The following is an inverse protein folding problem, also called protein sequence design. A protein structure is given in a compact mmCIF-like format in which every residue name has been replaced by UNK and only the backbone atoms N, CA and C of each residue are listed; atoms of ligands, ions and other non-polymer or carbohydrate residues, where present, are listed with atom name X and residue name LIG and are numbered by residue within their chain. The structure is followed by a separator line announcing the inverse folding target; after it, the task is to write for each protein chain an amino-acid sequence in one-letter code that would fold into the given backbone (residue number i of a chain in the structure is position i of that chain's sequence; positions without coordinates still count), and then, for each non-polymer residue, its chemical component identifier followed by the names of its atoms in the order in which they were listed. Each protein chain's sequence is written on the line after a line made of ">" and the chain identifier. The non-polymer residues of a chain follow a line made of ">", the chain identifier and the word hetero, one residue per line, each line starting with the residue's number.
data_IF_102448702852
#
_entry.id   IF_102448702852
#
_cell.length_a   1.000
_cell.length_b   1.000
_cell.length_c   1.000
_cell.angle_alpha   90.00
_cell.angle_beta   90.00
_cell.angle_gamma   90.00
#
_symmetry.space_group_name_H-M   'P 1'
#
loop_
_entity.id
_entity.type
_entity.pdbx_description
1 polymer ?
#
# COMPACT_ATOMS: atom_id res chain seq x y z
N UNK A 1 8.37 18.04 1.07
CA UNK A 1 7.57 17.23 1.57
C UNK A 1 8.43 15.88 2.11
N UNK A 2 9.32 15.39 0.88
CA UNK A 2 10.58 14.70 0.64
C UNK A 2 12.29 14.89 2.66
N UNK A 3 11.98 16.19 1.98
CA UNK A 3 12.79 16.77 2.98
C UNK A 3 12.25 16.26 4.92
N UNK A 4 11.04 16.54 5.48
CA UNK A 4 10.28 15.79 6.54
C UNK A 4 10.68 14.27 6.90
N UNK A 5 10.78 13.49 5.43
CA UNK A 5 10.91 11.47 5.65
C UNK A 5 12.80 11.68 5.63
N UNK A 6 13.18 12.58 4.99
CA UNK A 6 14.68 12.23 5.42
C UNK A 6 15.55 12.68 5.97
N UNK A 7 15.00 13.58 7.00
CA UNK A 7 15.27 14.03 8.71
C UNK A 7 14.72 13.01 9.26
N UNK A 8 13.34 12.01 9.10
CA UNK A 8 13.03 11.21 10.01
C UNK A 8 14.09 9.84 9.57
N UNK A 9 14.53 9.35 8.79
CA UNK A 9 15.55 8.75 7.83
C UNK A 9 16.64 8.76 8.60
N UNK A 10 17.44 10.31 8.61
CA UNK A 10 18.58 10.09 8.94
C UNK A 10 18.44 9.68 10.75
N UNK A 11 18.30 9.78 11.36
CA UNK A 11 18.00 9.48 12.98
C UNK A 11 18.04 7.85 13.07
N UNK A 12 18.51 7.04 11.74
CA UNK A 12 18.34 5.86 12.36
C UNK A 12 18.89 4.40 11.22
N UNK A 13 19.76 5.62 10.61
CA UNK A 13 20.44 4.17 9.71
C UNK A 13 21.70 4.01 10.27
N UNK A 14 21.91 2.59 9.87
CA UNK A 14 23.31 2.33 10.37
C UNK A 14 23.95 2.10 8.62
N UNK A 15 25.37 2.33 7.96
CA UNK A 15 25.29 1.50 6.75
C UNK A 15 25.60 0.16 6.52
N UNK A 16 24.81 -0.31 5.87
CA UNK A 16 25.18 -1.44 4.82
C UNK A 16 23.71 -2.33 5.32
N UNK A 17 22.52 -1.37 6.04
CA UNK A 17 21.75 -2.68 6.71
C UNK A 17 20.57 -1.66 5.80
N UNK A 18 19.57 -2.31 5.27
CA UNK A 18 17.96 -1.91 4.87
C UNK A 18 17.26 -0.99 6.14
N UNK A 19 17.38 0.16 5.99
CA UNK A 19 16.53 0.95 7.06
C UNK A 19 15.22 0.92 7.98
N UNK A 20 15.51 0.85 9.09
CA UNK A 20 14.16 0.76 10.09
C UNK A 20 14.37 1.38 11.38
N UNK A 21 13.14 1.70 11.41
CA UNK A 21 12.40 2.28 12.50
C UNK A 21 12.27 1.90 13.81
N UNK A 22 12.49 2.44 14.63
CA UNK A 22 11.54 1.98 16.36
C UNK A 22 9.97 2.56 16.31
N UNK A 23 8.76 1.84 17.11
CA UNK A 23 7.93 1.83 16.92
C UNK A 23 7.35 3.51 17.25
N UNK A 24 8.52 3.97 18.38
CA UNK A 24 8.35 5.39 19.21
C UNK A 24 8.49 6.18 17.90
N UNK A 25 9.51 5.56 16.95
CA UNK A 25 10.02 7.19 16.26
C UNK A 25 8.83 7.30 14.94
N UNK A 26 8.52 6.17 14.45
CA UNK A 26 7.24 5.75 13.41
C UNK A 26 6.15 6.34 13.85
N UNK A 27 5.87 6.26 14.99
CA UNK A 27 4.27 7.21 15.90
C UNK A 27 4.66 8.54 15.88
N UNK A 28 5.73 8.61 16.07
CA UNK A 28 6.23 10.42 16.73
C UNK A 28 6.30 10.84 14.99
N UNK A 29 6.56 10.13 14.14
CA UNK A 29 6.74 10.82 12.32
C UNK A 29 5.08 10.94 12.42
N UNK A 30 4.09 9.82 12.69
CA UNK A 30 2.72 9.99 12.14
C UNK A 30 2.08 10.80 12.72
N UNK A 31 2.30 11.01 13.96
CA UNK A 31 1.01 12.28 14.40
C UNK A 31 1.92 13.74 13.96
N UNK A 32 3.02 13.63 13.20
CA UNK A 32 3.58 15.07 12.49
C UNK A 32 3.64 14.90 11.24
N UNK A 33 2.40 14.28 10.46
CA UNK A 33 1.69 14.20 9.25
C UNK A 33 1.17 15.41 8.78
N UNK A 34 0.78 16.50 7.72
CA UNK A 34 -0.11 16.84 7.31
C UNK A 34 -1.26 15.98 6.86
N UNK A 35 -2.68 16.32 7.95
CA UNK A 35 -3.74 15.18 7.49
C UNK A 35 -3.95 15.82 6.32
N UNK A 36 -4.07 16.63 5.58
CA UNK A 36 -4.31 17.18 3.70
C UNK A 36 -3.49 16.71 3.01
N UNK A 37 -2.53 15.81 3.41
CA UNK A 37 -1.13 15.01 2.36
C UNK A 37 -1.89 14.58 1.45
N UNK A 38 -2.05 14.80 -0.13
CA UNK A 38 -2.57 13.59 -0.99
C UNK A 38 -2.22 12.59 -1.21
N UNK A 39 -2.36 11.74 -1.21
CA UNK A 39 -2.38 9.98 -1.80
C UNK A 39 -1.75 10.21 -2.83
N UNK A 40 -0.31 9.53 -2.63
CA UNK A 40 0.60 9.93 -4.09
C UNK A 40 0.87 8.04 -4.35
N UNK A 41 0.59 7.49 -5.46
CA UNK A 41 0.61 6.06 -5.90
C UNK A 41 1.20 6.04 -7.12
N UNK A 42 2.35 5.17 -7.37
CA UNK A 42 2.84 5.16 -9.14
C UNK A 42 2.45 3.84 -9.12
N UNK A 43 2.22 3.70 -10.55
CA UNK A 43 2.47 2.20 -10.86
C UNK A 43 3.54 1.12 -10.69
N UNK A 44 3.38 -0.12 -10.62
CA UNK A 44 4.25 -1.29 -10.20
C UNK A 44 4.95 -1.34 -11.71
N UNK A 45 6.11 -1.04 -11.55
CA UNK A 45 7.18 -1.69 -13.01
C UNK A 45 7.17 -2.82 -13.70
N UNK A 46 6.71 -2.92 -14.96
CA UNK A 46 6.82 -3.91 -15.77
C UNK A 46 8.08 -5.20 -15.73
N UNK A 47 8.75 -4.66 -15.00
CA UNK A 47 9.77 -5.47 -14.94
C UNK A 47 9.98 -6.09 -13.33
N UNK A 48 8.84 -5.81 -12.69
CA UNK A 48 8.87 -6.07 -11.42
C UNK A 48 9.27 -7.50 -10.95
N UNK A 49 10.58 -8.04 -10.87
CA UNK A 49 10.91 -9.21 -10.55
C UNK A 49 11.07 -9.77 -9.24
N UNK A 50 10.32 -10.34 -8.52
CA UNK A 50 9.90 -10.79 -7.16
C UNK A 50 9.34 -9.94 -5.80
N UNK A 51 9.35 -10.65 -4.76
CA UNK A 51 8.96 -9.69 -3.30
C UNK A 51 7.29 -10.05 -3.27
N UNK A 52 6.72 -10.02 -2.01
CA UNK A 52 5.27 -10.45 -1.76
C UNK A 52 4.79 -8.99 -1.76
N UNK A 53 5.21 -7.94 -1.71
CA UNK A 53 4.73 -6.20 -1.93
C UNK A 53 5.01 -5.67 -3.25
N UNK A 54 4.16 -5.39 -3.78
CA UNK A 54 3.99 -4.33 -5.19
C UNK A 54 4.35 -3.31 -4.55
N UNK A 55 5.08 -2.34 -5.55
CA UNK A 55 5.79 -0.91 -5.00
C UNK A 55 4.24 -0.03 -5.00
N UNK A 56 3.75 0.57 -4.11
CA UNK A 56 3.59 1.74 -3.55
C UNK A 56 2.02 0.61 -3.53
N UNK A 57 1.99 -0.18 -3.40
CA UNK A 57 0.75 -1.37 -2.75
C UNK A 57 -0.05 -1.03 -1.24
N UNK A 58 -1.01 -1.17 -1.30
CA UNK A 58 -1.50 -1.24 -0.01
C UNK A 58 -2.19 -2.59 0.70
N UNK A 59 -1.96 -2.90 1.82
CA UNK A 59 -2.67 -4.67 2.72
C UNK A 59 -3.26 -4.29 4.11
N UNK A 60 -4.25 -4.38 3.94
CA UNK A 60 -5.40 -4.26 5.39
C UNK A 60 -5.73 -6.10 5.38
N UNK A 61 -5.02 -6.23 6.86
CA UNK A 61 -6.24 -7.72 7.40
C UNK A 61 -6.51 -7.18 8.51
N UNK A 62 -7.69 -7.85 8.68
CA UNK A 62 -8.92 -7.57 10.36
C UNK A 62 -10.03 -8.41 9.65
N UNK A 63 -11.19 -8.06 10.25
CA UNK A 63 -12.66 -8.25 10.16
C UNK A 63 -13.15 -7.30 8.89
N UNK A 64 -14.16 -7.97 8.39
CA UNK A 64 -15.04 -6.43 7.48
C UNK A 64 -14.95 -5.32 8.07
N UNK A 65 -15.54 -5.15 8.92
CA UNK A 65 -15.80 -3.75 9.75
C UNK A 65 -14.68 -3.21 9.36
N UNK A 66 -13.85 -3.58 10.22
CA UNK A 66 -12.33 -2.70 10.39
C UNK A 66 -11.96 -2.32 8.93
N UNK A 67 -11.98 -3.45 8.23
CA UNK A 67 -11.46 -3.31 6.36
C UNK A 67 -12.25 -2.09 5.89
N UNK A 68 -13.55 -2.31 5.86
CA UNK A 68 -14.12 -1.53 5.44
C UNK A 68 -14.36 0.40 6.11
N UNK A 69 -14.17 0.47 7.09
CA UNK A 69 -13.90 1.77 8.13
C UNK A 69 -12.77 2.15 7.37
N UNK A 70 -11.39 1.20 7.43
CA UNK A 70 -10.23 2.18 6.95
C UNK A 70 -10.45 2.66 5.27
N UNK A 71 -10.60 1.24 4.47
CA UNK A 71 -10.82 2.05 2.33
C UNK A 71 -11.84 3.31 2.40
N UNK A 72 -13.21 3.18 3.43
CA UNK A 72 -13.47 4.46 3.41
C UNK A 72 -13.36 5.56 3.56
N UNK A 73 -12.06 5.85 3.63
CA UNK A 73 -11.29 6.83 4.63
C UNK A 73 -10.14 7.15 3.10
N UNK A 74 -10.08 6.42 2.06
CA UNK A 74 -9.00 5.99 1.25
C UNK A 74 -9.49 5.62 -0.46
N UNK A 75 -10.88 6.43 -0.76
CA UNK A 75 -11.72 6.33 -1.73
C UNK A 75 -10.37 7.57 -2.50
N UNK A 76 -9.99 8.36 -2.35
CA UNK A 76 -8.89 9.15 -3.24
C UNK A 76 -8.18 8.05 -4.35
N UNK A 77 -7.84 6.77 -3.83
CA UNK A 77 -7.37 6.00 -4.03
C UNK A 77 -7.86 5.35 -5.64
N UNK A 78 -9.40 5.35 -5.58
CA UNK A 78 -10.42 5.63 -6.99
C UNK A 78 -9.98 5.81 -7.62
N UNK A 79 -9.73 7.29 -7.60
CA UNK A 79 -9.50 8.34 -8.64
C UNK A 79 -8.07 8.22 -9.69
N UNK A 80 -6.57 7.30 -9.26
CA UNK A 80 -6.14 6.65 -9.73
C UNK A 80 -6.14 5.89 -11.27
N UNK A 81 -7.04 5.25 -11.05
CA UNK A 81 -8.21 4.76 -12.51
C UNK A 81 -7.91 5.66 -13.54
N UNK A 82 -7.21 5.51 -14.66
CA UNK A 82 -7.37 6.57 -16.09
C UNK A 82 -7.40 5.64 -17.38
N UNK A 83 -6.73 5.69 -18.58
CA UNK A 83 -6.82 4.95 -19.53
C UNK A 83 -5.64 4.25 -20.05
N UNK A 84 -4.07 4.88 -18.72
CA UNK A 84 -3.09 4.03 -19.36
C UNK A 84 -2.79 3.20 -17.89
N UNK A 85 -3.66 3.27 -16.81
CA UNK A 85 -2.95 2.67 -15.69
C UNK A 85 -4.89 2.03 -15.02
N UNK A 86 -4.48 1.01 -14.11
CA UNK A 86 -5.23 0.68 -13.81
C UNK A 86 -5.29 0.51 -11.86
N UNK A 87 -6.21 -0.15 -10.77
CA UNK A 87 -6.28 -0.54 -9.91
C UNK A 87 -6.36 -1.82 -10.05
N UNK A 88 -5.61 -2.77 -9.52
CA UNK A 88 -5.71 -4.33 -9.08
C UNK A 88 -6.18 -4.49 -7.93
N UNK A 89 -7.19 -4.80 -7.40
CA UNK A 89 -7.82 -4.80 -5.96
C UNK A 89 -8.21 -6.09 -6.12
N UNK A 90 -7.93 -6.97 -4.41
CA UNK A 90 -8.51 -8.28 -3.81
C UNK A 90 -9.18 -7.42 -2.46
N UNK A 91 -10.31 -8.10 -2.42
CA UNK A 91 -10.72 -8.03 -1.20
C UNK A 91 -11.23 -9.81 -0.94
N UNK A 92 -11.00 -10.44 -0.39
CA UNK A 92 -11.56 -12.28 0.15
C UNK A 92 -11.54 -12.30 1.61
N UNK A 93 -11.98 -13.07 1.64
CA UNK A 93 -11.97 -14.06 3.26
C UNK A 93 -10.71 -14.86 3.51
N UNK A 94 -9.86 -15.07 4.27
CA UNK A 94 -8.60 -15.86 4.16
C UNK A 94 -9.33 -16.74 5.50
N UNK A 95 -9.05 -18.27 4.76
CA UNK A 95 -9.11 -20.00 5.67
C UNK A 95 -8.57 -19.56 6.90
N UNK A 96 -9.33 -19.86 8.05
CA UNK A 96 -8.48 -19.99 9.35
C UNK A 96 -7.46 -20.97 8.91
N UNK A 97 -6.21 -20.63 10.21
CA UNK A 97 -5.62 -21.10 10.19
C UNK A 97 -5.52 -22.24 11.78
N UNK A 98 -5.86 -23.28 11.80
CA UNK A 98 -6.21 -23.91 13.04
C UNK A 98 -7.36 -23.86 13.83
N UNK A 99 -8.05 -23.87 14.48
CA UNK A 99 -9.32 -23.56 15.32
C UNK A 99 -9.60 -22.34 16.01
N UNK A 100 -9.35 -21.01 14.18
CA UNK A 100 -9.34 -19.68 14.57
C UNK A 100 -11.18 -19.88 13.98
N UNK A 101 -12.38 -19.18 14.86
CA UNK A 101 -13.39 -19.45 14.51
C UNK A 101 -13.83 -17.98 13.80
N UNK A 102 -12.99 -16.89 14.10
CA UNK A 102 -13.43 -15.59 13.44
C UNK A 102 -12.81 -15.53 11.88
N UNK A 103 -13.72 -15.25 10.92
CA UNK A 103 -13.39 -15.01 9.67
C UNK A 103 -12.76 -13.33 9.88
N UNK A 104 -11.46 -14.18 9.40
CA UNK A 104 -10.20 -12.80 8.79
C UNK A 104 -10.60 -12.19 7.48
N UNK A 105 -10.40 -11.45 7.03
CA UNK A 105 -10.42 -10.73 6.01
C UNK A 105 -8.93 -9.84 5.35
N UNK A 106 -8.66 -10.52 3.89
CA UNK A 106 -7.60 -8.93 3.34
C UNK A 106 -7.97 -8.61 3.08
N UNK A 107 -7.40 -7.45 2.00
CA UNK A 107 -7.51 -6.26 1.13
C UNK A 107 -6.56 -5.75 0.86
N UNK A 108 -6.14 -6.09 -0.51
CA UNK A 108 -5.38 -5.59 -1.50
C UNK A 108 -5.60 -4.46 -2.63
N UNK A 109 -4.28 -3.43 -2.43
CA UNK A 109 -4.53 -2.35 -4.28
C UNK A 109 -3.29 -1.92 -4.52
N UNK A 110 -3.32 -1.65 -5.70
CA UNK A 110 -2.04 -1.21 -6.20
C UNK A 110 -2.30 -0.67 -7.24
N UNK A 111 -1.27 0.39 -8.01
CA UNK A 111 -1.65 0.76 -9.62
C UNK A 111 -1.18 -0.36 -10.45
N UNK A 112 -1.23 -1.07 -11.17
CA UNK A 112 -0.62 -1.52 -12.77
C UNK A 112 -0.91 -0.68 -13.90
N UNK A 113 0.23 -0.97 -15.00
CA UNK A 113 -0.26 0.13 -16.23
C UNK A 113 -1.49 -1.20 -17.01
N UNK A 114 -1.95 -0.62 -17.68
CA UNK A 114 -3.13 -1.46 -18.49
C UNK A 114 -2.47 -1.74 -19.88
N UNK A 115 -2.16 -3.00 -19.51
CA UNK A 115 -1.45 -4.12 -20.66
C UNK A 115 -2.08 -4.24 -22.27
N UNK A 116 -3.39 -4.12 -21.61
CA UNK A 116 -4.61 -4.30 -22.82
C UNK A 116 -4.38 -3.32 -24.08
N UNK A 117 -3.70 -2.27 -23.67
CA UNK A 117 -3.75 -0.98 -25.06
C UNK A 117 -1.78 -1.63 -25.62
N UNK A 118 -1.04 -1.81 -25.09
CA UNK A 118 -0.36 -2.15 -25.22
C UNK A 118 0.37 -3.55 -26.69
N UNK A 119 -0.70 -4.54 -26.47
CA UNK A 119 -0.93 -5.36 -27.41
C UNK A 119 -2.56 -5.27 -28.05
N UNK A 120 -2.57 -4.38 -28.65
CA UNK A 120 -3.86 -4.71 -29.73
C UNK A 120 -3.97 -6.04 -30.73
N UNK A 121 -4.35 -6.81 -30.14
CA UNK A 121 -4.97 -7.77 -31.34
C UNK A 121 -4.79 -7.53 -32.96
N UNK A 122 -3.20 -8.04 -33.00
CA UNK A 122 -3.74 -7.77 -34.56
C UNK A 122 -4.14 -9.53 -35.42
#
# INVERSE_FOLDING_TARGET
>A
MLKKFNEFMQNAGHPGKPWKAKKAEVLSFWKNLNPSLPIQMKPVSEHHKGTRFRSDGLRITGSAEFINSVICRLKDIASFESGEVRLDVEYRQVEPKGDELDSNFVFYVHLVKDQDQLNPKG
#
